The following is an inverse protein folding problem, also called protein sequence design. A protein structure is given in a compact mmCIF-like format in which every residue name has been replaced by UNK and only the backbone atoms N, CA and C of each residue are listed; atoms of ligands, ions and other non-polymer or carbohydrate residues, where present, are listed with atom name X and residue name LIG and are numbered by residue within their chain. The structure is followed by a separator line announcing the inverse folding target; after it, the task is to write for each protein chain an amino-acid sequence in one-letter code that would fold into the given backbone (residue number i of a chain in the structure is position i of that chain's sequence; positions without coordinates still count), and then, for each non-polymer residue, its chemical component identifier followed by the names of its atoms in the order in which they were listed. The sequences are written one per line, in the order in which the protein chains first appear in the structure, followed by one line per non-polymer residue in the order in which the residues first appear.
data_IF_591670426939
#
_entry.id   IF_591670426939
#
_cell.length_a   1.000
_cell.length_b   1.000
_cell.length_c   1.000
_cell.angle_alpha   90.00
_cell.angle_beta   90.00
_cell.angle_gamma   90.00
#
_symmetry.space_group_name_H-M   'P 1'
#
loop_
_entity.id
_entity.type
_entity.pdbx_description
1 polymer ?
#
# COMPACT_ATOMS: atom_id res chain seq x y z
N UNK A 1 -4.55 10.77 -43.80
CA UNK A 1 -3.43 9.86 -43.81
C UNK A 1 -3.26 9.25 -42.20
N UNK A 2 -2.18 7.95 -42.17
CA UNK A 2 -2.46 6.95 -41.67
C UNK A 2 -1.77 7.66 -39.75
N UNK A 3 -1.30 8.75 -39.89
CA UNK A 3 -1.44 9.14 -38.58
C UNK A 3 -2.85 9.39 -38.01
N UNK A 4 -4.14 10.33 -38.71
CA UNK A 4 -4.98 10.74 -38.02
C UNK A 4 -5.64 9.89 -36.63
N UNK A 5 -4.78 8.98 -36.46
CA UNK A 5 -5.00 7.69 -35.70
C UNK A 5 -4.85 7.88 -34.63
N UNK A 6 -4.08 8.74 -34.36
CA UNK A 6 -2.63 8.81 -32.83
C UNK A 6 -3.62 9.97 -31.96
N UNK A 7 -4.48 10.92 -32.73
CA UNK A 7 -5.62 11.71 -31.47
C UNK A 7 -6.61 10.73 -30.59
N UNK A 8 -6.70 9.65 -31.22
CA UNK A 8 -8.14 9.16 -31.08
C UNK A 8 -7.11 8.00 -30.18
N UNK A 9 -6.47 7.24 -30.14
CA UNK A 9 -5.56 6.26 -29.38
C UNK A 9 -4.63 6.85 -28.57
N UNK A 10 -4.21 8.19 -28.14
CA UNK A 10 -4.11 8.97 -27.21
C UNK A 10 -4.78 8.95 -26.31
N UNK A 11 -6.58 9.62 -26.61
CA UNK A 11 -7.08 9.32 -25.21
C UNK A 11 -7.82 8.09 -25.20
N UNK A 12 -7.98 7.26 -25.44
CA UNK A 12 -7.84 5.91 -25.62
C UNK A 12 -6.60 5.73 -24.36
N UNK A 13 -5.59 5.38 -24.70
CA UNK A 13 -4.60 5.34 -24.05
C UNK A 13 -3.97 6.28 -22.39
N UNK A 14 -4.45 7.93 -22.65
CA UNK A 14 -4.91 8.44 -21.30
C UNK A 14 -5.97 8.07 -20.25
N UNK A 15 -7.11 7.92 -21.57
CA UNK A 15 -8.45 7.03 -20.29
C UNK A 15 -8.23 5.80 -19.85
N UNK A 16 -7.50 5.24 -20.07
CA UNK A 16 -6.88 3.75 -19.68
C UNK A 16 -5.57 4.07 -18.75
N UNK A 17 -4.55 4.47 -18.78
CA UNK A 17 -3.35 5.01 -18.21
C UNK A 17 -3.80 5.63 -17.07
N UNK A 18 -4.43 6.98 -17.23
CA UNK A 18 -4.31 7.70 -15.92
C UNK A 18 -5.37 7.57 -14.74
N UNK A 19 -6.29 6.30 -14.99
CA UNK A 19 -6.83 5.45 -13.70
C UNK A 19 -5.60 4.68 -13.25
N UNK A 20 -4.87 3.79 -13.54
CA UNK A 20 -3.98 3.18 -12.46
C UNK A 20 -3.05 3.82 -12.35
N UNK A 21 -2.66 4.99 -13.01
CA UNK A 21 -1.26 6.04 -12.22
C UNK A 21 -1.96 7.03 -11.27
N UNK A 22 -2.98 7.12 -10.99
CA UNK A 22 -3.95 8.05 -10.06
C UNK A 22 -4.07 7.46 -8.81
N UNK A 23 -4.34 5.87 -9.02
CA UNK A 23 -5.13 5.03 -7.81
C UNK A 23 -3.11 4.80 -7.42
N UNK A 24 -2.22 4.37 -8.09
CA UNK A 24 -0.96 4.03 -7.21
C UNK A 24 -0.33 5.71 -6.57
N UNK A 25 -0.85 6.92 -7.17
CA UNK A 25 -0.41 8.11 -6.19
C UNK A 25 -1.69 8.14 -4.90
N UNK A 26 -2.85 7.96 -5.48
CA UNK A 26 -3.98 8.31 -4.61
C UNK A 26 -3.83 7.30 -2.71
N UNK A 27 -2.99 5.65 -3.54
CA UNK A 27 -2.76 4.80 -2.47
C UNK A 27 -1.77 5.26 -1.28
N UNK A 28 -0.83 5.89 -2.21
CA UNK A 28 0.12 6.59 -1.14
C UNK A 28 -0.05 7.44 -0.16
N UNK A 29 -1.01 8.38 -0.52
CA UNK A 29 -1.41 9.72 -0.08
C UNK A 29 -2.32 8.77 1.42
N UNK A 30 -3.29 7.84 1.25
CA UNK A 30 -4.39 7.38 1.76
C UNK A 30 -3.54 6.57 2.90
N UNK A 31 -3.16 5.88 2.37
CA UNK A 31 -2.26 4.08 3.02
C UNK A 31 -0.75 4.84 3.60
N UNK A 32 -0.11 5.71 3.25
CA UNK A 32 1.61 5.67 3.51
C UNK A 32 2.20 4.66 2.65
N UNK A 33 1.46 4.16 1.60
CA UNK A 33 1.91 3.20 0.70
C UNK A 33 1.51 2.89 -0.53
N UNK A 34 1.99 2.93 -1.62
CA UNK A 34 1.79 2.68 -2.59
C UNK A 34 0.62 1.54 -3.41
N UNK A 35 1.09 0.63 -2.58
CA UNK A 35 0.51 -0.83 -2.36
C UNK A 35 -0.43 -1.64 -1.55
N UNK A 36 -2.01 -1.93 -1.90
CA UNK A 36 -2.59 -2.31 -1.06
C UNK A 36 -2.33 -4.23 -0.83
N UNK A 37 -2.23 -4.36 0.22
CA UNK A 37 -1.71 -5.93 0.94
C UNK A 37 -3.34 -6.65 0.33
N UNK A 38 -2.79 -7.60 -0.06
CA UNK A 38 -3.82 -8.77 0.06
C UNK A 38 -4.66 -9.27 1.14
N UNK A 39 -5.64 -9.16 1.34
CA UNK A 39 -6.79 -9.79 2.10
C UNK A 39 -7.85 -10.42 2.15
N UNK A 40 -7.40 -11.43 0.63
CA UNK A 40 -8.77 -12.96 0.31
C UNK A 40 -8.51 -13.59 1.42
N UNK A 41 -7.63 -14.07 2.21
CA UNK A 41 -7.96 -15.15 3.21
C UNK A 41 -8.12 -14.76 4.07
N UNK A 42 -8.76 -15.71 5.24
CA UNK A 42 -9.48 -14.99 6.47
C UNK A 42 -7.80 -14.84 7.40
N UNK A 43 -6.91 -15.40 7.25
CA UNK A 43 -5.53 -15.20 7.68
C UNK A 43 -4.96 -13.80 7.34
N UNK A 44 -4.88 -13.89 6.37
CA UNK A 44 -4.03 -12.22 5.86
C UNK A 44 -5.06 -10.98 6.63
N UNK A 45 -6.25 -11.32 6.34
CA UNK A 45 -7.24 -10.39 7.45
C UNK A 45 -6.67 -10.21 8.41
N UNK A 46 -6.70 -11.51 9.34
CA UNK A 46 -6.49 -11.63 10.98
C UNK A 46 -4.92 -10.20 11.10
N UNK A 47 -4.03 -11.14 9.69
CA UNK A 47 -2.20 -10.65 10.79
C UNK A 47 -2.60 -8.94 10.46
N UNK A 48 -3.91 -8.21 8.87
CA UNK A 48 -3.62 -6.89 8.95
C UNK A 48 -4.34 -6.31 9.89
N UNK A 49 -5.37 -6.70 10.50
CA UNK A 49 -5.86 -6.25 12.06
C UNK A 49 -4.71 -6.14 13.40
N UNK A 50 -3.82 -7.25 13.08
CA UNK A 50 -2.83 -7.36 14.04
C UNK A 50 -1.72 -6.19 13.88
N UNK A 51 -1.51 -6.06 12.85
CA UNK A 51 -0.51 -4.67 12.56
C UNK A 51 -1.07 -3.32 12.78
N UNK A 52 -2.41 -3.31 12.23
CA UNK A 52 -3.18 -2.28 12.51
C UNK A 52 -2.90 -1.81 14.51
N UNK A 53 -3.21 -2.65 15.04
CA UNK A 53 -3.33 -2.92 16.67
C UNK A 53 -1.86 -2.43 17.45
N UNK A 54 -0.98 -3.16 16.13
CA UNK A 54 0.36 -2.90 16.64
C UNK A 54 0.80 -1.34 16.91
N UNK A 55 0.86 -0.93 16.00
CA UNK A 55 1.34 0.27 14.75
C UNK A 55 0.66 1.60 14.47
N UNK A 56 -0.61 1.29 14.66
CA UNK A 56 -1.54 2.51 14.06
C UNK A 56 -1.71 2.36 12.64
N UNK A 57 -0.49 1.83 11.46
CA UNK A 57 -0.43 1.64 10.41
C UNK A 57 0.02 0.32 9.98
N UNK A 58 -0.65 -0.65 9.50
CA UNK A 58 -0.38 -1.83 8.74
C UNK A 58 0.80 -1.97 7.48
N UNK A 59 1.00 -0.79 7.08
CA UNK A 59 2.11 -0.85 6.26
C UNK A 59 3.12 -0.68 7.00
N UNK A 60 3.37 0.02 8.25
CA UNK A 60 4.84 0.53 8.54
C UNK A 60 4.74 -1.24 9.85
N UNK A 61 6.25 -1.83 9.58
CA UNK A 61 6.52 -2.89 9.79
C UNK A 61 7.34 -2.39 11.21
N UNK A 62 7.46 -3.38 12.17
CA UNK A 62 7.90 -3.28 13.67
C UNK A 62 8.74 -5.00 13.46
N UNK A 63 10.10 -4.58 13.39
CA UNK A 63 11.12 -5.51 13.58
C UNK A 63 11.49 -5.58 14.82
N UNK A 64 12.59 -6.39 15.27
CA UNK A 64 13.14 -7.03 16.42
C UNK A 64 13.56 -5.33 17.40
N UNK A 65 13.37 -4.42 16.92
CA UNK A 65 13.33 -3.00 17.42
C UNK A 65 12.38 -2.42 18.38
N UNK A 66 11.18 -3.15 18.04
CA UNK A 66 9.90 -2.98 18.96
C UNK A 66 9.78 -4.35 20.23
N UNK A 67 10.81 -5.35 20.06
CA UNK A 67 11.36 -5.77 21.45
C UNK A 67 11.89 -5.46 22.51
N UNK A 68 11.47 -5.27 23.61
CA UNK A 68 12.14 -5.00 24.80
C UNK A 68 14.02 -5.72 25.42
N UNK A 69 14.81 -5.41 25.17
CA UNK A 69 16.20 -6.12 25.36
C UNK A 69 15.80 -6.24 26.62
N UNK A 70 16.68 -7.33 27.07
CA UNK A 70 16.57 -7.94 28.88
C UNK A 70 16.92 -6.91 29.72
N UNK A 71 17.66 -5.83 29.73
CA UNK A 71 17.85 -5.02 30.41
C UNK A 71 17.32 -3.82 30.54
N UNK A 72 15.79 -3.68 29.57
CA UNK A 72 15.08 -2.84 29.55
C UNK A 72 13.51 -3.78 30.16
N UNK A 73 13.78 -5.00 30.04
CA UNK A 73 12.22 -5.44 30.68
C UNK A 73 12.78 -5.83 32.33
N UNK A 74 13.88 -5.86 32.76
CA UNK A 74 13.98 -6.02 34.46
C UNK A 74 13.95 -4.29 34.97
N UNK A 75 13.53 -3.45 34.47
CA UNK A 75 13.24 -2.45 34.94
C UNK A 75 11.84 -1.41 34.76
N UNK A 76 10.99 -2.56 33.93
CA UNK A 76 9.56 -2.44 34.25
C UNK A 76 8.90 -3.53 35.45
#
# INVERSE_FOLDING_TARGET
MWYEILPSACIIVAGLGIPGWGLYHIHNLVLGNHFRRTLKERWERHLYQRDLRLTGNPYNVIGLEGIPDEETDKKK
#
